data_IF_060883076597
#
_entry.id   IF_060883076597
#
_cell.length_a   1.000
_cell.length_b   1.000
_cell.length_c   1.000
_cell.angle_alpha   90.00
_cell.angle_beta   90.00
_cell.angle_gamma   90.00
#
_symmetry.space_group_name_H-M   'P 1'
#
loop_
_entity.id
_entity.type
_entity.pdbx_description
1 polymer ?
#
# COMPACT_ATOMS: atom_id res chain seq x y z
N UNK A 1 31.05 -9.24 -4.84
CA UNK A 1 29.62 -8.80 -4.75
C UNK A 1 29.14 -7.30 -5.15
N UNK A 2 28.98 -6.67 -5.98
CA UNK A 2 28.28 -5.25 -6.58
C UNK A 2 26.91 -4.69 -5.76
N UNK A 3 27.61 -3.61 -4.92
CA UNK A 3 26.58 -3.30 -4.49
C UNK A 3 25.83 -2.35 -5.82
N UNK A 4 24.58 -2.63 -5.83
CA UNK A 4 23.55 -1.97 -6.43
C UNK A 4 23.82 -0.90 -7.14
N UNK A 5 23.90 -0.54 -8.10
CA UNK A 5 23.98 1.18 -8.35
C UNK A 5 22.94 2.10 -7.77
N UNK A 6 23.40 3.11 -7.01
CA UNK A 6 22.42 4.35 -6.49
C UNK A 6 21.68 4.60 -7.62
N UNK A 7 20.05 4.24 -7.43
CA UNK A 7 19.17 4.58 -8.46
C UNK A 7 19.30 6.07 -8.37
N UNK A 8 20.32 7.59 -9.19
CA UNK A 8 20.22 8.49 -9.49
C UNK A 8 18.67 8.76 -10.25
N UNK A 9 17.91 8.85 -9.00
CA UNK A 9 16.60 9.78 -9.37
C UNK A 9 17.10 11.30 -10.08
N UNK A 10 16.56 11.24 -11.03
CA UNK A 10 16.92 12.73 -11.02
C UNK A 10 15.73 13.75 -10.54
N UNK A 11 14.71 13.41 -10.62
CA UNK A 11 13.55 13.80 -10.69
C UNK A 11 12.64 12.75 -10.36
N UNK A 12 11.08 13.87 -10.20
CA UNK A 12 9.82 12.93 -9.61
C UNK A 12 9.35 11.99 -10.30
N UNK A 13 9.49 12.40 -12.16
CA UNK A 13 9.14 11.59 -13.41
C UNK A 13 10.04 10.26 -13.63
N UNK A 14 10.93 10.67 -13.00
CA UNK A 14 12.02 8.86 -13.52
C UNK A 14 11.41 7.89 -11.65
N UNK A 15 11.25 8.62 -11.01
CA UNK A 15 10.53 7.78 -10.06
C UNK A 15 9.38 7.23 -10.37
N UNK A 16 8.28 7.92 -11.11
CA UNK A 16 6.94 7.31 -11.46
C UNK A 16 6.77 6.39 -12.44
N UNK A 17 8.25 6.61 -13.67
CA UNK A 17 8.17 5.69 -14.72
C UNK A 17 8.89 4.20 -13.92
N UNK A 18 10.10 4.16 -13.35
CA UNK A 18 10.27 3.59 -12.37
C UNK A 18 9.09 2.27 -11.91
N UNK A 19 8.44 3.34 -11.36
CA UNK A 19 7.21 2.48 -10.50
C UNK A 19 6.36 1.60 -11.29
N UNK A 20 6.49 2.56 -12.53
CA UNK A 20 5.19 2.15 -13.91
C UNK A 20 5.73 0.41 -14.50
N UNK A 21 7.14 0.58 -14.53
CA UNK A 21 8.19 -0.33 -15.09
C UNK A 21 8.44 -1.35 -14.12
N UNK A 22 8.10 -1.23 -12.94
CA UNK A 22 7.94 -2.61 -11.75
C UNK A 22 6.88 -3.56 -11.85
N UNK A 23 7.40 -4.91 -12.04
CA UNK A 23 6.04 -5.65 -12.17
C UNK A 23 5.31 -5.67 -11.08
N UNK A 24 3.89 -5.31 -11.06
CA UNK A 24 3.30 -5.33 -10.00
C UNK A 24 2.78 -6.85 -9.53
N UNK A 25 3.33 -7.16 -8.41
CA UNK A 25 2.78 -8.51 -7.89
C UNK A 25 1.19 -8.97 -8.18
N UNK A 26 0.74 -9.67 -8.67
CA UNK A 26 -0.86 -10.22 -8.80
C UNK A 26 -1.05 -10.38 -7.26
N UNK A 27 -1.31 -9.48 -6.34
CA UNK A 27 -1.67 -9.72 -4.86
C UNK A 27 -3.81 -9.85 -4.82
N UNK A 28 -3.74 -11.02 -4.94
CA UNK A 28 -5.44 -10.43 -4.07
C UNK A 28 -5.42 -10.95 -2.68
N UNK A 29 -6.34 -10.04 -2.65
CA UNK A 29 -6.42 -9.73 -1.37
C UNK A 29 -7.44 -10.63 -0.62
N UNK A 30 -7.30 -11.19 0.40
CA UNK A 30 -8.65 -11.76 1.43
C UNK A 30 -9.57 -11.06 1.70
N UNK A 31 -9.28 -9.62 2.30
CA UNK A 31 -9.90 -8.47 2.59
C UNK A 31 -9.72 -7.04 1.75
N UNK A 32 -10.77 -6.13 1.73
CA UNK A 32 -10.67 -4.52 1.73
C UNK A 32 -11.59 -4.46 2.49
N UNK A 33 -11.37 -3.05 2.98
CA UNK A 33 -12.04 -2.49 4.03
C UNK A 33 -11.47 -0.56 3.29
N UNK A 34 -12.77 -0.10 3.43
CA UNK A 34 -12.88 1.45 3.22
C UNK A 34 -12.39 2.57 4.87
N UNK A 35 -11.26 2.87 4.54
CA UNK A 35 -11.07 3.83 5.81
C UNK A 35 -12.14 4.73 5.94
N UNK A 36 -12.26 5.48 4.78
CA UNK A 36 -13.53 6.58 5.09
C UNK A 36 -12.99 7.44 5.48
N UNK A 37 -13.37 8.74 6.00
CA UNK A 37 -12.89 10.43 6.01
C UNK A 37 -12.10 10.12 7.33
N UNK A 38 -11.01 11.16 6.98
CA UNK A 38 -10.03 11.41 7.80
C UNK A 38 -10.19 12.31 9.42
N UNK A 39 -11.19 11.42 10.09
CA UNK A 39 -12.07 12.05 11.16
C UNK A 39 -11.90 11.09 12.22
N UNK A 40 -11.67 11.53 13.83
CA UNK A 40 -11.76 10.61 14.85
C UNK A 40 -11.20 9.37 15.08
N UNK A 41 -10.20 9.52 14.25
CA UNK A 41 -9.85 8.28 14.35
C UNK A 41 -10.17 6.88 13.02
N UNK A 42 -10.57 7.52 12.66
CA UNK A 42 -11.88 5.65 11.71
C UNK A 42 -10.69 5.58 11.10
N UNK A 43 -9.57 5.77 10.48
CA UNK A 43 -8.96 4.85 10.10
C UNK A 43 -7.94 3.86 10.13
N UNK A 44 -7.74 3.94 11.37
CA UNK A 44 -7.26 3.78 12.53
C UNK A 44 -8.12 2.54 13.62
N UNK A 45 -9.17 2.58 13.46
CA UNK A 45 -10.28 2.32 14.22
C UNK A 45 -10.79 0.96 13.28
N UNK A 46 -10.59 0.93 12.05
CA UNK A 46 -11.35 0.17 10.69
C UNK A 46 -10.13 -0.99 10.31
N UNK A 47 -9.13 -0.20 10.41
CA UNK A 47 -7.81 -1.16 10.18
C UNK A 47 -7.33 -2.08 11.65
N UNK A 48 -7.53 -1.47 12.53
CA UNK A 48 -7.79 -2.31 13.70
C UNK A 48 -8.30 -3.39 13.76
N UNK A 49 -9.72 -2.97 13.75
CA UNK A 49 -10.69 -4.33 13.58
C UNK A 49 -10.85 -5.01 12.55
N UNK A 50 -9.70 -4.96 11.58
CA UNK A 50 -9.74 -5.88 10.52
C UNK A 50 -8.98 -6.88 10.25
N UNK A 51 -7.39 -5.93 11.20
CA UNK A 51 -6.53 -6.72 11.69
C UNK A 51 -7.09 -7.77 12.54
N UNK A 52 -7.45 -7.71 13.28
CA UNK A 52 -8.52 -8.33 14.63
C UNK A 52 -9.04 -9.67 13.97
N UNK A 53 -9.22 -9.72 13.14
CA UNK A 53 -10.62 -10.56 12.26
C UNK A 53 -9.62 -11.31 11.41
N UNK A 54 -8.37 -10.99 11.31
CA UNK A 54 -7.64 -11.92 10.24
C UNK A 54 -7.00 -13.11 10.61
N UNK A 55 -6.59 -13.97 9.99
CA UNK A 55 -5.78 -14.91 9.95
C UNK A 55 -4.27 -14.61 9.89
N UNK A 56 -3.08 -15.04 10.71
CA UNK A 56 -1.06 -14.80 9.77
C UNK A 56 -1.53 -15.00 8.21
N UNK A 57 -0.68 -14.30 7.46
CA UNK A 57 -0.67 -14.60 6.34
C UNK A 57 -1.43 -14.03 5.45
N UNK A 58 -3.16 -13.26 5.53
CA UNK A 58 -4.43 -12.76 4.85
C UNK A 58 -3.29 -11.65 4.43
N UNK A 59 -3.68 -11.20 3.49
CA UNK A 59 -3.54 -10.32 2.65
C UNK A 59 -4.71 -8.58 2.93
N UNK A 60 -4.50 -8.00 3.46
CA UNK A 60 -5.52 -6.65 3.65
C UNK A 60 -4.97 -5.77 2.32
N UNK A 61 -6.57 -5.30 1.48
CA UNK A 61 -6.03 -4.29 1.38
C UNK A 61 -6.82 -2.94 1.62
N UNK A 62 -6.21 -1.82 2.13
CA UNK A 62 -7.23 -0.93 1.87
C UNK A 62 -7.40 0.31 1.02
N UNK A 63 -8.16 1.11 1.00
CA UNK A 63 -8.56 1.98 0.54
C UNK A 63 -9.06 2.88 1.16
N UNK A 64 -8.77 4.55 0.52
CA UNK A 64 -9.33 5.79 1.27
C UNK A 64 -9.50 6.81 -0.49
N UNK A 65 -10.38 6.80 -0.26
CA UNK A 65 -11.27 7.76 -0.51
C UNK A 65 -11.17 9.35 -0.64
N UNK A 66 -9.90 9.62 0.24
CA UNK A 66 -9.49 11.28 0.02
C UNK A 66 -9.45 11.79 -0.80
N UNK A 67 -10.01 13.03 -1.07
CA UNK A 67 -10.55 13.96 -2.30
C UNK A 67 -9.23 14.44 -2.66
#
# INVERSE_FOLDING_TARGET
MSVPDRLSFVDIEDIRRQIEKTPKPDITPDHTIELGPCGMGMPVLKSSWALNSMEPGQILKTESGHP
#
